data_IF_325009203476
#
_entry.id   IF_325009203476
#
_cell.length_a   1.000
_cell.length_b   1.000
_cell.length_c   1.000
_cell.angle_alpha   90.00
_cell.angle_beta   90.00
_cell.angle_gamma   90.00
#
_symmetry.space_group_name_H-M   'P 1'
#
loop_
_entity.id
_entity.type
_entity.pdbx_description
1 polymer ?
#
# COMPACT_ATOMS: atom_id res chain seq x y z
N UNK A 1 -19.62 19.80 -11.77
CA UNK A 1 -18.93 18.83 -11.66
C UNK A 1 -18.69 18.86 -9.62
N UNK A 2 -19.13 17.28 -9.19
CA UNK A 2 -19.18 17.47 -7.78
C UNK A 2 -17.94 17.58 -7.19
N UNK A 3 -17.17 17.84 -6.00
CA UNK A 3 -16.26 18.43 -5.65
C UNK A 3 -16.04 17.21 -4.72
N UNK A 4 -15.33 16.75 -4.34
CA UNK A 4 -14.99 14.98 -3.01
C UNK A 4 -13.57 16.15 -2.52
N UNK A 5 -13.22 16.07 -1.17
CA UNK A 5 -12.39 16.08 -0.24
C UNK A 5 -12.28 14.98 0.46
N UNK A 6 -10.87 14.38 0.60
CA UNK A 6 -10.31 13.69 1.05
C UNK A 6 -9.36 13.61 2.07
N UNK A 7 -9.71 13.02 3.69
CA UNK A 7 -8.66 13.36 4.75
C UNK A 7 -7.92 12.00 4.46
N UNK A 8 -6.58 12.11 4.33
CA UNK A 8 -5.63 11.16 4.39
C UNK A 8 -4.87 10.87 2.99
N UNK A 9 -3.41 10.65 2.27
CA UNK A 9 -2.94 10.31 1.54
C UNK A 9 -2.30 9.22 1.72
N UNK A 10 -3.14 8.21 2.25
CA UNK A 10 -2.35 6.31 2.53
C UNK A 10 -3.05 5.92 1.24
N UNK A 11 -2.90 4.55 1.50
CA UNK A 11 -3.51 3.51 0.38
C UNK A 11 -4.67 4.16 -0.49
N UNK A 12 -5.42 3.63 0.79
CA UNK A 12 -7.11 3.92 0.97
C UNK A 12 -7.81 5.70 0.05
N UNK A 13 -6.92 6.38 0.72
CA UNK A 13 -7.41 7.93 0.09
C UNK A 13 -6.81 8.29 -1.01
N UNK A 14 -5.63 7.74 -1.47
CA UNK A 14 -4.91 7.23 -2.84
C UNK A 14 -5.51 6.56 -3.90
N UNK A 15 -6.24 5.71 -3.61
CA UNK A 15 -6.77 4.82 -4.17
C UNK A 15 -8.70 5.36 -4.62
N UNK A 16 -9.16 6.06 -3.57
CA UNK A 16 -10.43 6.63 -3.80
C UNK A 16 -9.96 7.77 -4.88
N UNK A 17 -9.26 8.69 -4.44
CA UNK A 17 -9.12 9.67 -5.47
C UNK A 17 -8.84 9.04 -6.88
N UNK A 18 -7.83 7.93 -7.11
CA UNK A 18 -8.24 7.80 -8.56
C UNK A 18 -9.25 6.96 -9.07
N UNK A 19 -10.43 6.51 -8.34
CA UNK A 19 -11.64 5.97 -8.72
C UNK A 19 -12.24 7.40 -9.41
N UNK A 20 -12.48 8.36 -8.53
CA UNK A 20 -13.37 9.55 -8.61
C UNK A 20 -12.80 10.54 -9.49
N UNK A 21 -11.75 10.53 -9.59
CA UNK A 21 -11.05 11.86 -10.54
C UNK A 21 -11.70 12.05 -12.10
N UNK A 22 -12.30 10.56 -12.81
CA UNK A 22 -12.54 10.74 -13.94
C UNK A 22 -14.21 11.53 -14.02
N UNK A 23 -14.61 11.67 -12.80
CA UNK A 23 -16.15 12.06 -12.35
C UNK A 23 -16.23 13.08 -11.21
N UNK A 24 -15.16 13.55 -10.78
CA UNK A 24 -15.55 14.70 -9.86
C UNK A 24 -13.66 15.12 -9.75
N UNK A 25 -14.50 16.18 -9.12
CA UNK A 25 -12.72 17.48 -8.63
C UNK A 25 -12.51 17.09 -7.71
N UNK A 26 -11.32 16.00 -7.07
CA UNK A 26 -10.34 15.80 -5.61
C UNK A 26 -9.76 16.36 -5.34
N UNK A 27 -9.99 16.33 -4.38
CA UNK A 27 -9.00 17.44 -3.42
C UNK A 27 -8.50 16.46 -1.77
N UNK A 28 -7.14 16.20 -1.89
CA UNK A 28 -6.77 15.28 -0.61
C UNK A 28 -5.76 16.29 0.27
N UNK A 29 -6.31 16.19 1.35
CA UNK A 29 -5.78 16.79 2.42
C UNK A 29 -5.10 15.54 3.06
N UNK A 30 -3.24 16.30 3.53
CA UNK A 30 -2.44 14.91 4.03
C UNK A 30 -2.17 15.93 5.55
N UNK A 31 -1.76 15.16 6.32
CA UNK A 31 -1.08 15.61 7.81
C UNK A 31 0.17 15.68 7.64
N UNK A 32 1.32 14.51 7.25
CA UNK A 32 2.23 14.84 6.96
C UNK A 32 2.83 15.32 5.56
N UNK A 33 4.22 15.18 5.53
CA UNK A 33 4.96 15.72 4.50
C UNK A 33 5.31 14.94 3.33
N UNK A 34 4.83 14.10 3.32
CA UNK A 34 4.86 12.96 2.91
C UNK A 34 3.45 11.86 2.47
N UNK A 35 3.40 11.49 1.38
CA UNK A 35 2.11 10.60 1.35
C UNK A 35 2.31 9.10 0.86
N UNK A 36 1.62 8.02 1.14
CA UNK A 36 1.82 7.15 1.58
C UNK A 36 1.04 6.53 2.70
N UNK A 37 0.94 6.84 3.81
CA UNK A 37 0.52 6.38 5.00
C UNK A 37 1.64 5.63 5.32
N UNK A 38 0.86 4.80 5.76
CA UNK A 38 2.00 3.31 6.73
C UNK A 38 2.59 2.18 5.39
N UNK A 39 2.09 2.48 3.91
CA UNK A 39 2.85 1.94 3.09
C UNK A 39 4.13 2.68 2.70
N UNK A 40 4.61 3.78 3.21
CA UNK A 40 5.55 4.92 2.95
C UNK A 40 6.66 3.75 3.15
N UNK A 41 8.07 4.22 2.22
CA UNK A 41 9.23 4.20 2.23
C UNK A 41 9.74 4.45 2.48
N UNK A 42 11.23 4.98 2.84
CA UNK A 42 12.50 5.38 2.96
C UNK A 42 13.53 4.72 2.25
N UNK A 43 14.06 5.96 1.77
CA UNK A 43 15.52 5.23 1.59
C UNK A 43 16.37 6.03 2.00
N UNK A 44 17.55 4.75 2.65
CA UNK A 44 18.60 5.45 3.45
C UNK A 44 20.17 4.95 3.10
N UNK A 45 21.10 5.25 3.23
CA UNK A 45 22.82 5.87 2.95
C UNK A 45 22.49 5.04 1.38
N UNK A 46 21.36 5.81 0.50
CA UNK A 46 21.35 6.12 -0.96
C UNK A 46 20.62 5.64 -1.58
N UNK A 47 20.65 3.96 -1.54
CA UNK A 47 19.81 2.71 -2.20
C UNK A 47 18.93 2.11 -1.39
N UNK A 48 19.44 1.82 0.01
CA UNK A 48 18.56 1.19 0.87
C UNK A 48 17.03 1.52 0.88
N UNK A 49 16.46 0.82 0.37
CA UNK A 49 14.48 0.66 0.96
C UNK A 49 14.60 0.36 2.29
N UNK A 50 13.99 1.17 2.93
CA UNK A 50 13.34 0.72 4.39
C UNK A 50 12.02 1.04 4.48
N UNK A 51 11.38 0.40 4.91
CA UNK A 51 9.89 0.28 5.37
C UNK A 51 9.45 0.35 6.62
N UNK A 52 9.14 2.35 6.90
CA UNK A 52 8.69 2.60 8.45
C UNK A 52 7.85 1.99 9.67
N UNK A 53 7.15 1.14 8.85
CA UNK A 53 6.12 0.26 9.41
C UNK A 53 5.91 -1.26 9.39
N UNK A 54 7.15 -1.84 9.21
CA UNK A 54 7.38 -2.94 8.69
C UNK A 54 7.06 -3.22 7.13
N UNK A 55 7.21 -4.51 6.67
CA UNK A 55 6.85 -4.99 5.36
C UNK A 55 5.72 -5.02 4.80
N UNK A 56 5.39 -4.80 4.06
CA UNK A 56 3.81 -4.68 3.35
C UNK A 56 3.77 -5.41 2.23
N UNK A 57 2.58 -6.84 1.93
CA UNK A 57 2.61 -7.51 1.52
C UNK A 57 1.36 -7.61 0.76
N UNK A 58 1.21 -7.76 -0.49
CA UNK A 58 -0.69 -7.38 -1.24
C UNK A 58 -1.37 -8.82 -1.26
N UNK A 59 -2.24 -8.58 -0.85
CA UNK A 59 -2.94 -10.01 -0.95
C UNK A 59 -3.72 -9.76 -2.45
N UNK A 60 -3.38 -11.09 -3.02
CA UNK A 60 -4.16 -11.52 -4.41
C UNK A 60 -5.40 -12.34 -4.82
N UNK A 61 -5.59 -12.05 -3.33
CA UNK A 61 -7.17 -12.73 -3.30
C UNK A 61 -7.90 -12.40 -4.59
N UNK A 62 -8.63 -10.95 -4.47
CA UNK A 62 -9.42 -10.32 -5.43
C UNK A 62 -8.66 -10.11 -6.49
N UNK A 63 -9.20 -10.42 -7.83
CA UNK A 63 -8.63 -10.32 -9.53
C UNK A 63 -9.21 -8.83 -9.52
N UNK A 64 -10.18 -8.33 -8.69
CA UNK A 64 -10.79 -7.05 -9.39
C UNK A 64 -10.03 -6.01 -9.01
N UNK A 65 -9.73 -6.33 -7.70
CA UNK A 65 -8.27 -5.48 -7.07
C UNK A 65 -7.01 -5.44 -7.37
N UNK A 66 -6.60 -6.90 -8.27
CA UNK A 66 -5.48 -6.90 -8.49
C UNK A 66 -5.73 -5.99 -10.07
N UNK A 67 -6.46 -6.35 -10.73
CA UNK A 67 -6.28 -5.41 -12.56
C UNK A 67 -6.42 -4.33 -11.76
N UNK A 68 -6.86 -3.64 -10.99
CA UNK A 68 -6.65 -1.75 -10.19
C UNK A 68 -5.65 -1.68 -10.38
N UNK A 69 -4.69 -2.74 -9.13
CA UNK A 69 -3.14 -2.36 -8.80
C UNK A 69 -2.38 -2.66 -10.01
N UNK A 70 -2.58 -3.47 -10.96
CA UNK A 70 -1.68 -4.03 -12.36
C UNK A 70 -2.07 -2.23 -12.92
N UNK A 71 -2.81 -1.81 -13.46
CA UNK A 71 -3.17 -0.68 -14.36
C UNK A 71 -3.02 0.49 -13.68
N UNK A 72 -2.18 0.87 -12.14
CA UNK A 72 -1.69 1.97 -11.46
C UNK A 72 0.27 1.08 -11.86
N UNK A 73 0.74 -0.08 -11.35
CA UNK A 73 2.23 -0.54 -11.23
C UNK A 73 2.07 -1.62 -12.26
N UNK A 74 2.39 -2.11 -13.10
CA UNK A 74 2.60 -2.57 -13.90
C UNK A 74 2.72 -4.55 -13.47
N UNK A 75 2.69 -5.77 -13.79
CA UNK A 75 2.53 -6.78 -13.27
C UNK A 75 4.38 -6.92 -13.00
N UNK A 76 5.00 -6.40 -14.10
CA UNK A 76 6.47 -6.85 -14.33
C UNK A 76 7.46 -6.12 -12.78
N UNK A 77 6.57 -4.94 -12.17
CA UNK A 77 7.54 -4.75 -11.18
C UNK A 77 6.74 -5.58 -9.35
N UNK A 78 6.54 -6.38 -9.70
CA UNK A 78 5.92 -7.15 -8.52
C UNK A 78 6.33 -8.57 -8.51
N UNK A 79 7.27 -8.71 -6.95
CA UNK A 79 7.54 -9.87 -7.21
C UNK A 79 6.64 -11.08 -6.30
N UNK A 80 6.08 -12.19 -6.75
CA UNK A 80 5.03 -12.96 -6.07
C UNK A 80 5.85 -13.67 -4.98
N UNK A 81 5.51 -13.61 -3.78
CA UNK A 81 5.64 -14.53 -2.69
C UNK A 81 4.92 -14.97 -1.97
N UNK A 82 5.69 -16.51 -1.36
CA UNK A 82 5.10 -17.25 -0.45
C UNK A 82 5.40 -16.45 0.82
N UNK A 83 4.20 -15.81 1.57
CA UNK A 83 4.37 -15.72 3.28
C UNK A 83 4.49 -16.82 3.94
N UNK A 84 5.50 -16.65 4.31
CA UNK A 84 6.02 -17.56 5.97
C UNK A 84 5.92 -16.76 7.44
N UNK A 85 5.02 -17.15 8.31
CA UNK A 85 4.69 -16.31 9.11
C UNK A 85 5.17 -17.28 10.10
N UNK A 86 6.17 -17.21 11.30
CA UNK A 86 6.11 -17.84 12.93
C UNK A 86 6.35 -16.84 13.25
N UNK A 87 5.36 -17.45 14.77
CA UNK A 87 5.57 -17.10 16.33
C UNK A 87 6.81 -17.62 16.90
N UNK A 88 7.35 -16.99 17.52
CA UNK A 88 8.33 -17.32 18.23
C UNK A 88 8.20 -17.62 19.92
N UNK A 89 7.24 -18.37 20.35
CA UNK A 89 7.12 -18.01 21.81
C UNK A 89 8.05 -18.59 22.82
N UNK A 90 9.14 -18.20 23.59
CA UNK A 90 10.15 -18.81 24.50
C UNK A 90 10.77 -20.11 23.57
N UNK A 91 10.36 -21.44 24.23
CA UNK A 91 11.34 -22.56 23.36
C UNK A 91 10.33 -23.42 22.50
N UNK A 92 8.91 -22.54 22.25
CA UNK A 92 8.22 -23.08 21.24
C UNK A 92 8.13 -22.35 20.02
N UNK A 93 8.14 -22.69 18.62
CA UNK A 93 7.95 -22.30 17.68
C UNK A 93 6.34 -22.51 16.86
N UNK A 94 5.88 -21.47 16.26
CA UNK A 94 4.26 -21.75 15.81
C UNK A 94 3.95 -21.34 14.67
N UNK A 95 3.82 -21.82 13.87
CA UNK A 95 3.65 -21.36 12.38
C UNK A 95 2.14 -20.85 12.12
N UNK A 96 2.38 -19.77 11.76
CA UNK A 96 1.50 -18.78 11.71
C UNK A 96 0.42 -18.79 10.65
N UNK A 97 0.07 -20.43 10.05
CA UNK A 97 -0.14 -20.38 8.66
C UNK A 97 0.84 -19.95 7.05
#
# INVERSE_FOLDING_TARGET
>A
MKRVLIFGAGVTGLSIAKLLHPHAQVTILEQENQIGGLARTKIIDGDVAYHLVGGHCFNSKYPEVMDFVFQQLPQDNWHKIQRISRINFGNYEVNSY
#
